data_IF_731042101490
#
_entry.id   IF_731042101490
#
_cell.length_a   1.000
_cell.length_b   1.000
_cell.length_c   1.000
_cell.angle_alpha   90.00
_cell.angle_beta   90.00
_cell.angle_gamma   90.00
#
_symmetry.space_group_name_H-M   'P 1'
#
loop_
_entity.id
_entity.type
_entity.pdbx_description
1 polymer ?
#
# COMPACT_ATOMS: atom_id res chain seq x y z
N UNK A 1 16.97 -0.53 31.67
CA UNK A 1 16.71 -0.76 30.02
C UNK A 1 15.56 0.34 29.36
N UNK A 2 16.00 1.26 29.27
CA UNK A 2 14.92 2.23 28.54
C UNK A 2 14.38 1.81 27.29
N UNK A 3 13.60 1.24 27.47
CA UNK A 3 12.61 0.55 25.91
C UNK A 3 12.16 2.35 25.42
N UNK A 4 13.14 2.60 25.18
CA UNK A 4 13.03 3.84 23.62
C UNK A 4 11.31 3.56 23.30
N UNK A 5 10.41 3.59 23.29
CA UNK A 5 9.43 3.75 22.63
C UNK A 5 9.41 4.04 21.71
N UNK A 6 9.48 3.83 20.02
CA UNK A 6 9.67 4.51 18.55
C UNK A 6 8.44 5.31 18.93
N UNK A 7 7.51 5.17 19.78
CA UNK A 7 6.42 6.32 19.25
C UNK A 7 6.03 7.59 20.44
N UNK A 8 7.30 8.09 21.29
CA UNK A 8 7.85 9.06 21.69
C UNK A 8 9.01 9.92 20.78
N UNK A 9 9.71 9.55 19.63
CA UNK A 9 10.29 9.64 19.50
C UNK A 9 10.28 10.31 17.50
N UNK A 10 9.04 10.40 17.35
CA UNK A 10 8.93 10.92 16.11
C UNK A 10 7.56 11.25 15.75
N UNK A 11 7.70 12.80 15.07
CA UNK A 11 6.28 13.00 14.97
C UNK A 11 5.78 12.50 13.70
N UNK A 12 4.69 11.33 13.76
CA UNK A 12 4.46 10.15 13.83
C UNK A 12 3.62 10.83 11.95
N UNK A 13 2.94 12.12 12.33
CA UNK A 13 2.52 12.62 10.86
C UNK A 13 3.46 12.64 9.97
N UNK A 14 4.64 13.67 10.12
CA UNK A 14 5.53 14.33 9.49
C UNK A 14 6.35 12.81 8.56
N UNK A 15 7.07 11.95 9.02
CA UNK A 15 7.38 10.76 8.48
C UNK A 15 6.50 10.12 8.20
N UNK A 16 5.71 9.95 8.72
CA UNK A 16 4.75 8.96 7.85
C UNK A 16 3.76 9.07 6.79
N UNK A 17 3.58 10.67 7.01
CA UNK A 17 2.60 11.05 5.93
C UNK A 17 3.58 11.18 4.40
N UNK A 18 4.87 11.75 4.34
CA UNK A 18 5.33 11.67 3.73
C UNK A 18 5.82 10.35 3.32
N UNK A 19 6.11 9.89 3.78
CA UNK A 19 6.28 7.73 2.95
C UNK A 19 5.21 7.53 2.47
N UNK A 20 4.31 7.81 3.45
CA UNK A 20 2.72 7.08 2.20
C UNK A 20 2.66 8.23 1.18
N UNK A 21 2.83 9.29 1.16
CA UNK A 21 2.98 10.64 0.15
C UNK A 21 3.72 9.85 -1.31
N UNK A 22 5.17 9.72 -0.56
CA UNK A 22 6.17 9.27 -1.41
C UNK A 22 5.99 7.67 -2.30
N UNK A 23 4.96 6.54 -1.16
CA UNK A 23 4.56 5.30 -1.75
C UNK A 23 3.58 5.34 -2.77
N UNK A 24 2.39 6.26 -2.91
CA UNK A 24 1.29 6.80 -3.53
C UNK A 24 2.10 7.46 -5.03
N UNK A 25 2.78 8.11 -4.91
CA UNK A 25 3.42 9.30 -5.78
C UNK A 25 4.50 8.17 -6.78
N UNK A 26 5.49 7.61 -6.27
CA UNK A 26 6.00 6.22 -7.23
C UNK A 26 5.23 5.55 -7.73
N UNK A 27 4.06 5.00 -7.20
CA UNK A 27 3.54 3.52 -8.21
C UNK A 27 2.52 4.29 -9.22
N UNK A 28 2.30 5.51 -9.86
CA UNK A 28 1.48 5.77 -9.98
C UNK A 28 2.41 5.98 -11.65
N UNK A 29 3.55 5.38 -12.10
CA UNK A 29 3.86 5.86 -13.13
C UNK A 29 3.96 3.69 -13.87
N UNK A 30 4.09 3.00 -12.68
CA UNK A 30 3.39 1.63 -13.00
C UNK A 30 2.06 1.69 -13.21
N UNK A 31 1.09 2.31 -12.77
CA UNK A 31 -0.23 2.22 -13.16
C UNK A 31 -0.70 2.88 -14.71
N UNK A 32 0.26 3.73 -14.96
CA UNK A 32 0.58 4.53 -16.35
C UNK A 32 0.74 2.98 -17.37
N UNK A 33 1.68 2.74 -16.78
CA UNK A 33 2.69 1.92 -17.80
C UNK A 33 1.53 0.67 -17.95
N UNK A 34 0.74 0.48 -16.96
CA UNK A 34 -0.49 -0.72 -16.84
C UNK A 34 -1.56 -0.05 -18.16
N UNK A 35 -2.19 1.15 -18.13
CA UNK A 35 -3.00 1.66 -19.02
C UNK A 35 -2.71 1.71 -20.59
N UNK A 36 -1.07 1.15 -20.57
CA UNK A 36 -0.80 1.19 -22.11
C UNK A 36 -0.95 0.06 -22.65
N UNK A 37 -1.29 -1.01 -21.61
CA UNK A 37 -1.68 -2.52 -22.07
C UNK A 37 -0.24 -3.59 -21.95
N UNK A 38 0.40 -3.10 -20.74
CA UNK A 38 1.70 -4.08 -20.00
C UNK A 38 3.58 -3.04 -19.99
N UNK A 39 4.04 -4.37 -20.49
CA UNK A 39 5.62 -3.33 -20.95
C UNK A 39 5.39 -2.36 -21.55
N UNK A 40 6.18 -0.88 -21.44
CA UNK A 40 6.64 -0.09 -22.64
C UNK A 40 7.45 -0.40 -23.73
N UNK A 41 7.70 -2.16 -24.01
CA UNK A 41 7.95 -2.31 -25.23
C UNK A 41 7.78 -3.64 -25.67
N UNK A 42 6.33 -3.22 -25.29
CA UNK A 42 5.35 -4.13 -25.92
C UNK A 42 4.63 -3.35 -27.62
N UNK A 43 4.51 -4.41 -28.36
CA UNK A 43 4.12 -3.65 -30.19
C UNK A 43 3.07 -3.15 -29.29
N UNK A 44 1.80 -3.49 -28.63
CA UNK A 44 0.68 -3.17 -28.33
C UNK A 44 0.69 -1.52 -27.37
N UNK A 45 1.88 -1.38 -27.01
CA UNK A 45 1.31 -0.58 -25.72
C UNK A 45 0.93 0.85 -26.38
N UNK A 46 0.35 1.53 -25.60
CA UNK A 46 -0.16 2.67 -25.67
C UNK A 46 -1.87 2.66 -27.00
N UNK A 47 -1.85 1.50 -27.48
CA UNK A 47 -2.65 0.96 -28.42
C UNK A 47 -4.13 1.71 -27.84
N UNK A 48 -4.78 2.77 -28.91
CA UNK A 48 -5.81 3.32 -28.49
C UNK A 48 -7.24 2.91 -27.66
N UNK A 49 -6.95 1.33 -27.57
CA UNK A 49 -8.14 0.57 -27.35
C UNK A 49 -7.89 0.30 -26.12
N UNK A 50 -6.59 0.13 -25.37
CA UNK A 50 -5.70 0.18 -24.41
C UNK A 50 -6.22 1.26 -23.34
N UNK A 51 -6.06 2.43 -23.77
CA UNK A 51 -6.49 3.74 -23.35
C UNK A 51 -7.79 3.75 -23.13
N UNK A 52 -8.18 3.59 -24.25
CA UNK A 52 -10.10 3.45 -23.87
C UNK A 52 -10.49 2.81 -22.70
N UNK A 53 -10.01 1.35 -22.77
CA UNK A 53 -10.83 0.58 -21.70
C UNK A 53 -9.67 1.24 -19.99
N UNK A 54 -9.24 1.69 -20.17
CA UNK A 54 -7.69 2.34 -18.87
C UNK A 54 -9.13 3.61 -18.83
N UNK A 55 -9.03 4.71 -19.06
CA UNK A 55 -9.85 5.73 -18.55
C UNK A 55 -11.70 5.36 -18.72
N UNK A 56 -12.14 4.67 -19.50
CA UNK A 56 -13.52 4.21 -19.17
C UNK A 56 -13.58 3.10 -17.92
N UNK A 57 -12.66 2.57 -17.44
CA UNK A 57 -12.26 1.64 -15.97
C UNK A 57 -12.60 3.05 -14.93
N UNK A 58 -11.77 4.50 -15.23
CA UNK A 58 -11.47 5.54 -14.32
C UNK A 58 -12.87 5.88 -13.87
N UNK A 59 -13.21 6.19 -15.88
CA UNK A 59 -14.81 6.68 -15.49
C UNK A 59 -16.08 6.14 -14.56
N UNK A 60 -15.96 4.91 -14.50
CA UNK A 60 -16.90 4.26 -13.91
C UNK A 60 -16.39 4.36 -12.61
N UNK A 61 -15.04 4.01 -11.93
CA UNK A 61 -14.80 4.54 -10.52
C UNK A 61 -15.28 5.76 -10.06
N UNK A 62 -15.03 6.94 -10.67
CA UNK A 62 -15.17 8.47 -10.69
C UNK A 62 -17.11 8.25 -10.29
N UNK A 63 -17.60 7.59 -11.56
CA UNK A 63 -19.25 7.80 -11.58
C UNK A 63 -19.71 7.33 -10.46
N UNK A 64 -19.33 6.15 -9.76
CA UNK A 64 -19.65 5.27 -8.64
C UNK A 64 -19.44 5.92 -7.61
N UNK A 65 -18.08 6.32 -7.60
CA UNK A 65 -17.64 7.27 -6.08
C UNK A 65 -18.37 8.96 -6.06
N UNK A 66 -18.72 9.11 -7.36
CA UNK A 66 -19.51 10.42 -7.13
C UNK A 66 -21.43 10.56 -6.59
N UNK A 67 -21.59 9.76 -7.37
CA UNK A 67 -23.22 9.01 -7.02
C UNK A 67 -23.66 8.17 -6.56
N UNK A 68 -22.76 6.86 -6.17
CA UNK A 68 -22.75 5.81 -4.65
C UNK A 68 -22.87 6.67 -3.94
N UNK A 69 -23.99 5.51 -3.23
CA UNK A 69 -24.22 5.90 -1.46
C UNK A 69 -24.21 5.02 -0.87
N UNK A 70 -23.40 4.83 0.32
CA UNK A 70 -23.10 3.92 1.16
C UNK A 70 -22.03 2.82 1.09
N UNK A 71 -22.73 1.64 0.98
CA UNK A 71 -21.63 0.41 0.58
C UNK A 71 -21.03 0.38 -0.75
N UNK A 72 -22.17 0.93 -1.65
CA UNK A 72 -21.48 1.36 -3.44
C UNK A 72 -20.09 1.67 -3.23
N UNK A 73 -20.46 3.05 -3.30
CA UNK A 73 -19.52 4.06 -3.07
C UNK A 73 -18.20 3.30 -2.25
N UNK A 74 -17.93 2.02 -1.11
CA UNK A 74 -16.81 1.80 -0.51
C UNK A 74 -16.34 1.00 -2.02
N UNK A 75 -17.10 0.22 -2.31
CA UNK A 75 -16.33 -0.78 -3.50
C UNK A 75 -16.13 -0.20 -4.89
N UNK A 76 -16.28 1.26 -5.28
CA UNK A 76 -16.28 1.73 -6.31
C UNK A 76 -15.57 1.40 -7.58
N UNK A 77 -14.00 1.35 -7.06
CA UNK A 77 -12.94 0.58 -7.56
C UNK A 77 -13.19 -0.92 -8.13
N UNK A 78 -13.68 -2.23 -7.33
CA UNK A 78 -14.51 -3.40 -7.78
C UNK A 78 -15.20 -3.08 -8.56
N UNK A 79 -16.10 -2.35 -8.66
CA UNK A 79 -17.28 -2.07 -9.83
C UNK A 79 -16.58 -1.74 -10.87
N UNK A 80 -15.68 -0.50 -10.84
CA UNK A 80 -14.79 0.45 -12.12
C UNK A 80 -14.28 -1.42 -12.82
N UNK A 81 -13.45 -2.30 -12.22
CA UNK A 81 -12.39 -2.90 -12.38
C UNK A 81 -13.72 -4.33 -13.42
N UNK A 82 -14.66 -4.53 -12.52
CA UNK A 82 -16.11 -5.54 -13.35
C UNK A 82 -16.10 -4.95 -14.33
N UNK A 83 -16.65 -3.60 -14.66
CA UNK A 83 -17.42 -3.46 -15.34
C UNK A 83 -16.58 -3.07 -16.65
N UNK A 84 -15.14 -2.46 -16.55
CA UNK A 84 -14.41 -2.07 -17.60
C UNK A 84 -13.81 -3.53 -17.68
N UNK A 85 -13.54 -5.33 -16.83
CA UNK A 85 -13.66 -6.31 -17.73
C UNK A 85 -14.57 -6.63 -18.74
N UNK A 86 -15.76 -6.45 -18.12
CA UNK A 86 -17.24 -6.53 -19.13
C UNK A 86 -16.76 -6.06 -20.50
N UNK A 87 -16.35 -5.14 -20.29
CA UNK A 87 -16.37 -4.47 -21.41
C UNK A 87 -15.03 -4.75 -22.49
N UNK A 88 -14.20 -4.87 -22.05
CA UNK A 88 -13.31 -5.46 -22.48
C UNK A 88 -13.82 -7.09 -23.20
N UNK A 89 -14.57 -7.96 -22.31
CA UNK A 89 -14.85 -9.18 -22.25
C UNK A 89 -15.43 -8.97 -23.94
N UNK A 90 -16.52 -8.05 -24.39
CA UNK A 90 -17.01 -6.93 -25.67
C UNK A 90 -16.44 -7.08 -26.61
N UNK A 91 -15.15 -6.72 -26.12
CA UNK A 91 -14.28 -5.88 -27.41
C UNK A 91 -13.07 -7.72 -27.93
N UNK A 92 -13.29 -8.81 -26.99
CA UNK A 92 -12.64 -9.99 -26.98
C UNK A 92 -10.95 -9.39 -27.01
N UNK A 93 -11.22 -8.89 -26.34
CA UNK A 93 -9.22 -8.79 -25.21
C UNK A 93 -9.75 -9.38 -24.10
N UNK A 94 -10.10 -10.46 -23.24
CA UNK A 94 -10.10 -11.24 -21.79
C UNK A 94 -9.78 -12.71 -23.04
N UNK A 95 -9.19 -13.17 -22.05
CA UNK A 95 -9.01 -14.84 -21.69
C UNK A 95 -9.15 -15.67 -20.85
N UNK A 96 -9.93 -16.51 -21.26
CA UNK A 96 -10.79 -17.18 -20.47
C UNK A 96 -10.26 -18.26 -20.39
N UNK A 97 -8.87 -18.94 -20.81
CA UNK A 97 -8.33 -20.03 -20.59
C UNK A 97 -7.57 -20.12 -19.19
N UNK A 98 -7.49 -19.28 -18.47
CA UNK A 98 -6.98 -19.53 -16.87
C UNK A 98 -7.68 -19.74 -16.00
N UNK A 99 -8.95 -19.37 -15.82
CA UNK A 99 -10.30 -19.90 -15.23
C UNK A 99 -10.34 -21.31 -15.91
N UNK A 100 -10.57 -21.45 -17.11
CA UNK A 100 -10.99 -22.93 -17.58
C UNK A 100 -9.90 -23.51 -16.90
N UNK A 101 -8.56 -23.52 -17.11
CA UNK A 101 -7.68 -24.45 -16.54
C UNK A 101 -7.20 -24.56 -14.56
N UNK A 102 -7.77 -23.54 -13.93
CA UNK A 102 -7.62 -23.57 -12.91
C UNK A 102 -8.87 -24.43 -12.09
N UNK A 103 -8.22 -25.30 -10.83
CA UNK A 103 -8.90 -26.34 -10.02
C UNK A 103 -9.98 -25.53 -9.27
N UNK A 104 -10.36 -26.49 -9.12
CA UNK A 104 -11.58 -25.91 -8.16
C UNK A 104 -11.48 -25.68 -6.39
N UNK A 105 -10.11 -26.55 -6.11
CA UNK A 105 -9.92 -26.52 -4.76
C UNK A 105 -8.15 -26.83 -5.06
N UNK A 106 -7.54 -26.25 -3.86
CA UNK A 106 -6.36 -26.64 -3.65
C UNK A 106 -5.46 -25.98 -2.13
N UNK A 107 -4.59 -26.76 -1.61
CA UNK A 107 -3.99 -26.00 -0.55
C UNK A 107 -3.15 -25.28 -0.61
N UNK A 108 -2.50 -24.15 -0.42
CA UNK A 108 -1.56 -23.34 -0.12
C UNK A 108 -0.58 -24.32 0.46
N UNK A 109 0.51 -24.86 -0.40
CA UNK A 109 1.96 -25.55 -0.11
C UNK A 109 2.77 -24.32 0.71
N UNK A 110 3.04 -24.52 1.97
CA UNK A 110 4.35 -23.93 2.62
C UNK A 110 5.62 -24.11 1.44
N UNK A 111 5.96 -23.34 1.60
CA UNK A 111 7.68 -23.16 1.29
C UNK A 111 7.84 -23.70 -0.59
N UNK A 112 6.97 -23.19 -1.32
CA UNK A 112 6.46 -23.57 -2.53
C UNK A 112 7.51 -23.38 -3.62
N UNK A 113 8.05 -22.25 -3.48
CA UNK A 113 9.21 -21.53 -3.94
C UNK A 113 10.50 -21.90 -3.59
N UNK A 114 10.39 -23.49 -2.74
CA UNK A 114 11.86 -23.74 -2.11
C UNK A 114 12.33 -23.50 -0.74
N UNK A 115 13.28 -24.35 -0.69
CA UNK A 115 14.04 -23.61 0.94
C UNK A 115 14.12 -22.17 1.20
N UNK A 116 14.05 -21.41 2.17
CA UNK A 116 14.42 -19.86 2.76
C UNK A 116 15.69 -19.68 2.42
N UNK A 117 16.60 -18.63 1.43
CA UNK A 117 17.84 -18.61 1.75
C UNK A 117 17.95 -17.17 2.42
N UNK A 118 19.02 -17.33 3.04
CA UNK A 118 19.43 -16.04 3.88
C UNK A 118 20.48 -15.03 3.59
N UNK A 119 20.28 -13.56 2.89
CA UNK A 119 21.31 -12.74 2.39
C UNK A 119 20.60 -11.59 3.40
N UNK A 120 22.09 -11.14 3.21
CA UNK A 120 22.33 -10.29 4.72
C UNK A 120 21.63 -9.13 4.22
N UNK A 121 21.49 -8.68 2.72
CA UNK A 121 21.36 -7.01 2.32
C UNK A 121 19.94 -7.36 2.24
N UNK A 122 19.53 -8.32 1.42
CA UNK A 122 17.50 -8.73 1.63
C UNK A 122 17.06 -8.92 3.24
N UNK A 123 18.17 -8.94 4.14
CA UNK A 123 17.12 -9.40 5.93
C UNK A 123 17.36 -7.62 6.11
N UNK A 124 18.42 -6.55 5.98
CA UNK A 124 18.52 -5.55 6.22
C UNK A 124 17.43 -4.67 5.88
N UNK A 125 17.36 -4.98 4.38
CA UNK A 125 16.28 -4.23 3.70
C UNK A 125 15.17 -4.28 4.50
N UNK A 126 14.30 -5.68 4.49
CA UNK A 126 12.88 -6.27 4.94
C UNK A 126 12.40 -5.83 6.18
N UNK A 127 13.83 -5.71 7.23
CA UNK A 127 13.63 -5.00 8.37
C UNK A 127 13.86 -3.61 8.45
N UNK A 128 14.00 -2.64 7.31
CA UNK A 128 13.40 -1.55 7.04
C UNK A 128 12.16 -1.28 6.62
N UNK A 129 11.58 -2.03 5.76
CA UNK A 129 10.76 -1.74 5.44
C UNK A 129 9.67 -2.18 6.23
N UNK A 130 10.06 -3.48 7.35
CA UNK A 130 8.83 -3.71 8.34
C UNK A 130 8.79 -2.38 9.23
N UNK A 131 9.80 -1.66 9.94
CA UNK A 131 9.71 -0.15 10.75
C UNK A 131 8.50 0.63 9.78
N UNK A 132 9.19 0.68 8.63
CA UNK A 132 8.32 1.65 7.62
C UNK A 132 6.72 1.46 8.02
N UNK A 133 6.38 0.03 8.23
CA UNK A 133 5.03 -0.37 7.44
C UNK A 133 4.77 -0.45 9.32
N UNK A 134 5.30 -0.73 10.05
CA UNK A 134 4.77 -0.29 11.90
C UNK A 134 4.63 0.72 11.70
N UNK A 135 5.23 2.05 11.32
CA UNK A 135 4.90 3.32 11.11
C UNK A 135 3.65 3.63 10.67
N UNK A 136 3.27 2.63 9.46
CA UNK A 136 2.13 2.98 8.63
C UNK A 136 0.69 2.68 9.79
N UNK A 137 0.79 1.21 10.16
CA UNK A 137 0.27 0.37 10.56
C UNK A 137 -0.12 1.32 12.66
N UNK A 138 0.48 2.00 12.80
CA UNK A 138 0.44 3.08 14.54
C UNK A 138 -1.18 3.86 13.51
N UNK A 139 -0.73 4.48 12.17
CA UNK A 139 -1.57 5.84 12.40
C UNK A 139 -2.88 5.04 11.90
N UNK A 140 -2.84 3.67 11.35
CA UNK A 140 -3.90 2.97 11.56
C UNK A 140 -4.84 2.67 12.31
N UNK A 141 -4.02 2.30 13.77
CA UNK A 141 -4.77 2.20 15.05
C UNK A 141 -5.06 3.11 15.75
N UNK A 142 -4.22 4.30 15.39
CA UNK A 142 -4.61 5.31 15.93
C UNK A 142 -6.35 6.17 15.34
N UNK A 143 -6.34 5.66 13.91
CA UNK A 143 -7.43 6.54 13.61
C UNK A 143 -8.42 5.55 13.81
N UNK A 144 -8.32 4.23 14.04
CA UNK A 144 -9.65 3.40 14.47
C UNK A 144 -9.92 3.59 15.89
N UNK A 145 -8.84 4.04 16.82
CA UNK A 145 -8.94 4.15 18.21
C UNK A 145 -10.22 5.32 18.08
N UNK A 146 -10.27 6.76 17.67
CA UNK A 146 -10.88 8.22 17.05
C UNK A 146 -12.15 7.16 16.94
N UNK A 147 -12.04 6.59 16.06
CA UNK A 147 -13.95 5.99 15.08
C UNK A 147 -14.32 5.35 16.28
N UNK A 148 -13.96 4.69 16.73
CA UNK A 148 -14.39 3.38 18.20
C UNK A 148 -14.61 4.09 19.53
N UNK A 149 -13.91 4.84 20.13
CA UNK A 149 -13.76 5.97 21.15
C UNK A 149 -13.01 5.21 22.06
N UNK A 150 -12.06 4.25 21.63
CA UNK A 150 -10.90 3.76 22.77
C UNK A 150 -9.27 4.76 22.31
N UNK A 151 -8.91 4.75 23.56
CA UNK A 151 -7.42 5.33 23.42
C UNK A 151 -6.58 4.07 23.69
N UNK A 152 -6.23 4.42 22.27
CA UNK A 152 -5.16 3.16 21.76
C UNK A 152 -3.80 3.37 22.50
N UNK A 153 -3.25 2.26 23.91
CA UNK A 153 -2.08 2.62 24.71
C UNK A 153 -0.97 1.93 23.93
N UNK A 154 -0.13 1.61 24.90
CA UNK A 154 1.48 1.09 24.32
C UNK A 154 1.15 -0.81 24.25
N UNK A 155 0.02 -0.84 25.62
CA UNK A 155 -0.05 -2.61 25.09
C UNK A 155 -0.73 -2.73 23.76
N UNK A 156 -1.40 -1.97 23.08
CA UNK A 156 -2.97 -2.27 22.22
C UNK A 156 -1.66 -2.48 20.87
N UNK A 157 -1.00 -0.96 21.05
CA UNK A 157 0.34 -1.17 19.80
C UNK A 157 1.13 -2.04 19.59
N UNK A 158 1.57 -2.50 20.96
CA UNK A 158 1.95 -3.84 20.92
C UNK A 158 1.52 -5.34 20.36
N UNK A 159 0.46 -5.18 20.57
CA UNK A 159 0.07 -6.83 20.52
C UNK A 159 -0.77 -6.34 18.84
N UNK A 160 -1.13 -4.96 18.44
CA UNK A 160 -1.18 -4.81 16.90
C UNK A 160 -0.07 -5.48 16.37
N UNK A 161 1.53 -4.74 16.75
CA UNK A 161 2.51 -5.22 15.86
C UNK A 161 3.12 -6.87 15.65
N UNK A 162 2.50 -7.64 17.29
CA UNK A 162 2.96 -8.88 17.29
C UNK A 162 1.82 -9.57 16.40
N UNK A 163 0.67 -9.02 16.95
CA UNK A 163 -0.09 -9.76 15.55
C UNK A 163 0.09 -9.70 13.75
N UNK A 164 0.37 -8.49 13.90
CA UNK A 164 0.88 -8.13 12.29
C UNK A 164 2.32 -9.08 12.02
N UNK A 165 3.06 -9.01 12.87
CA UNK A 165 4.71 -9.89 12.65
C UNK A 165 4.68 -11.14 12.47
N UNK A 166 3.63 -11.76 13.31
CA UNK A 166 3.38 -12.99 13.20
C UNK A 166 2.53 -13.51 11.53
N UNK A 167 1.45 -12.82 11.44
CA UNK A 167 0.78 -12.53 10.05
C UNK A 167 1.81 -12.48 9.13
N UNK A 168 2.47 -11.67 8.73
CA UNK A 168 3.86 -11.47 8.03
C UNK A 168 4.83 -12.64 8.04
N UNK A 169 4.83 -13.20 9.09
CA UNK A 169 5.95 -14.53 9.48
C UNK A 169 5.16 -15.69 8.33
N UNK A 170 3.51 -16.04 9.01
CA UNK A 170 3.04 -17.01 8.30
C UNK A 170 2.74 -16.70 6.97
N UNK A 171 2.49 -15.63 6.60
CA UNK A 171 2.70 -15.11 4.85
C UNK A 171 4.00 -15.50 3.99
N UNK A 172 4.95 -15.24 4.77
CA UNK A 172 6.35 -16.11 4.00
C UNK A 172 6.49 -17.30 4.24
N UNK A 173 5.98 -17.94 4.78
CA UNK A 173 6.10 -19.36 5.03
C UNK A 173 5.07 -20.31 3.88
N UNK A 174 4.10 -19.17 3.16
CA UNK A 174 2.70 -20.14 2.34
C UNK A 174 3.66 -18.96 1.17
N UNK A 175 4.42 -18.29 1.43
CA UNK A 175 4.78 -17.59 -0.53
C UNK A 175 4.17 -16.66 -0.40
N UNK A 176 3.81 -15.75 0.58
CA UNK A 176 3.05 -14.29 0.43
C UNK A 176 4.19 -13.13 0.04
N UNK A 177 3.68 -12.24 -0.46
CA UNK A 177 4.24 -10.88 -0.06
C UNK A 177 3.81 -10.29 1.77
N UNK A 178 4.63 -9.39 1.92
CA UNK A 178 4.49 -8.84 3.61
C UNK A 178 3.78 -7.90 3.03
N UNK A 179 2.76 -7.61 4.21
CA UNK A 179 1.65 -6.89 3.94
C UNK A 179 1.43 -6.00 5.72
N UNK A 180 0.54 -4.75 4.88
CA UNK A 180 0.01 -3.95 6.40
C UNK A 180 -1.23 -3.90 6.98
N UNK A 181 -1.51 -3.21 7.64
CA UNK A 181 -3.21 -2.86 7.68
C UNK A 181 -3.53 -1.64 6.44
N UNK A 182 -4.72 -2.46 6.25
CA UNK A 182 -5.31 -1.62 4.93
C UNK A 182 -5.94 -0.61 5.29
N UNK A 183 -5.55 0.34 5.29
CA UNK A 183 -6.21 2.13 6.23
C UNK A 183 -7.29 2.55 5.32
N UNK A 184 -7.47 1.99 4.16
CA UNK A 184 -9.02 2.52 3.41
C UNK A 184 -9.81 1.86 4.14
N UNK A 185 -9.73 0.84 5.08
CA UNK A 185 -10.75 -0.03 5.83
C UNK A 185 -11.11 0.35 6.90
N UNK A 186 -10.24 1.80 7.83
CA UNK A 186 -10.75 2.91 8.39
C UNK A 186 -12.11 3.61 8.23
N UNK A 187 -12.16 3.82 6.64
CA UNK A 187 -13.02 4.72 6.06
C UNK A 187 -14.46 3.70 6.56
N UNK A 188 -14.45 2.20 5.99
CA UNK A 188 -15.55 1.62 5.89
C UNK A 188 -16.10 1.39 7.26
N UNK A 189 -15.07 1.71 8.38
CA UNK A 189 -16.01 1.54 9.62
C UNK A 189 -16.40 2.64 9.94
N UNK A 190 -15.58 3.58 9.73
CA UNK A 190 -16.43 5.14 10.11
C UNK A 190 -17.91 5.10 9.11
N UNK A 191 -17.75 4.55 8.00
CA UNK A 191 -19.59 5.05 7.07
C UNK A 191 -20.31 3.66 7.57
N UNK A 192 -20.40 2.60 7.87
CA UNK A 192 -20.72 1.11 8.39
C UNK A 192 -21.49 2.03 9.95
N UNK A 193 -20.42 2.52 10.58
CA UNK A 193 -20.89 2.42 12.06
C UNK A 193 -20.42 1.01 13.03
N UNK A 194 -20.15 0.15 12.25
CA UNK A 194 -20.07 -0.95 13.16
C UNK A 194 -18.27 -0.97 13.81
N UNK A 195 -18.65 -0.71 14.70
CA UNK A 195 -17.70 -0.78 15.59
C UNK A 195 -17.18 -1.97 16.40
N UNK A 196 -17.60 -3.39 16.04
CA UNK A 196 -17.29 -4.73 16.43
C UNK A 196 -16.21 -5.50 15.94
N UNK A 197 -15.99 -6.38 16.25
CA UNK A 197 -14.78 -7.37 15.62
C UNK A 197 -15.36 -8.40 14.78
N UNK A 198 -16.96 -8.63 14.71
CA UNK A 198 -17.26 -9.91 14.25
C UNK A 198 -17.03 -9.91 12.66
N UNK A 199 -17.13 -8.35 11.94
CA UNK A 199 -17.26 -8.57 10.66
C UNK A 199 -15.76 -8.57 10.04
N UNK A 200 -14.41 -8.62 10.81
CA UNK A 200 -13.15 -8.99 10.62
C UNK A 200 -13.00 -10.42 10.69
N UNK A 201 -13.88 -11.17 11.87
CA UNK A 201 -13.53 -12.58 11.86
C UNK A 201 -14.54 -12.87 10.53
N UNK A 202 -15.19 -12.83 10.33
CA UNK A 202 -16.46 -12.93 8.75
C UNK A 202 -15.65 -13.09 7.69
N UNK A 203 -14.38 -11.83 7.80
CA UNK A 203 -13.84 -11.17 6.95
C UNK A 203 -12.78 -12.32 6.18
N UNK A 204 -12.22 -12.38 7.52
CA UNK A 204 -10.83 -13.44 7.80
C UNK A 204 -11.28 -15.14 6.84
N UNK A 205 -12.61 -15.44 7.72
CA UNK A 205 -13.02 -16.74 6.96
C UNK A 205 -13.54 -16.80 5.52
N UNK A 206 -13.69 -15.74 4.91
CA UNK A 206 -14.10 -15.42 3.52
C UNK A 206 -12.63 -15.65 2.72
N UNK A 207 -11.57 -14.76 3.44
CA UNK A 207 -10.33 -14.74 2.57
C UNK A 207 -9.95 -15.81 2.71
N UNK A 208 -10.01 -17.44 4.15
CA UNK A 208 -9.72 -18.42 4.21
C UNK A 208 -9.90 -19.73 2.70
N UNK A 209 -11.70 -19.12 2.89
CA UNK A 209 -12.36 -19.67 1.67
C UNK A 209 -12.28 -19.70 0.49
N UNK A 210 -12.07 -18.42 -0.41
CA UNK A 210 -11.09 -17.61 -0.76
C UNK A 210 -9.96 -18.66 -1.63
N UNK A 211 -9.15 -17.82 -0.71
CA UNK A 211 -7.58 -18.93 -0.65
C UNK A 211 -7.87 -20.41 -0.80
N UNK A 212 -8.74 -21.60 -0.67
CA UNK A 212 -8.88 -22.26 -1.08
C UNK A 212 -9.48 -23.01 -2.23
N UNK A 213 -9.95 -21.97 -3.32
CA UNK A 213 -10.29 -22.14 -4.65
C UNK A 213 -9.81 -21.02 -5.99
N UNK A 214 -8.49 -21.74 -6.10
CA UNK A 214 -7.98 -21.03 -7.44
C UNK A 214 -8.61 -20.15 -7.92
N UNK A 215 -9.97 -20.92 -8.72
CA UNK A 215 -10.87 -20.96 -9.72
C UNK A 215 -11.19 -19.50 -9.40
N UNK A 216 -11.60 -18.55 -8.29
CA UNK A 216 -11.76 -17.10 -8.09
C UNK A 216 -10.15 -16.25 -8.44
N UNK A 217 -9.04 -16.92 -7.79
CA UNK A 217 -7.81 -16.31 -8.35
C UNK A 217 -7.70 -16.10 -9.24
N UNK A 218 -8.15 -16.74 -10.74
CA UNK A 218 -8.03 -17.09 -11.69
C UNK A 218 -8.95 -16.03 -12.80
N UNK A 219 -9.91 -15.71 -12.16
CA UNK A 219 -10.69 -14.71 -12.09
C UNK A 219 -9.93 -13.31 -12.07
N UNK A 220 -9.53 -12.95 -11.12
CA UNK A 220 -8.79 -12.02 -11.32
C UNK A 220 -7.73 -11.64 -12.01
N UNK A 221 -6.70 -12.83 -12.69
CA UNK A 221 -6.00 -13.18 -13.95
C UNK A 221 -6.58 -12.98 -15.03
N UNK A 222 -7.92 -12.87 -15.20
CA UNK A 222 -8.15 -12.42 -16.30
C UNK A 222 -8.85 -10.91 -16.76
N UNK A 223 -8.56 -10.20 -15.96
CA UNK A 223 -8.94 -8.28 -16.12
C UNK A 223 -7.47 -7.92 -16.82
N UNK A 224 -7.75 -7.43 -17.91
CA UNK A 224 -6.81 -6.92 -18.59
C UNK A 224 -5.69 -5.73 -18.12
N UNK A 225 -4.62 -5.37 -18.27
CA UNK A 225 -3.71 -4.71 -18.04
C UNK A 225 -4.36 -3.31 -17.95
N UNK A 226 -4.69 -3.11 -18.72
CA UNK A 226 -5.62 -1.67 -18.98
C UNK A 226 -6.67 -1.48 -17.84
N UNK A 227 -7.38 -1.96 -17.44
CA UNK A 227 -8.26 -1.97 -16.99
C UNK A 227 -7.93 -2.10 -15.20
N UNK A 228 -6.87 -3.16 -15.27
CA UNK A 228 -6.11 -3.14 -13.93
C UNK A 228 -5.35 -1.60 -13.89
N UNK A 229 -5.04 -1.08 -14.77
CA UNK A 229 -4.06 0.07 -14.47
C UNK A 229 -5.13 1.35 -14.52
N UNK A 230 -6.07 1.37 -14.73
CA UNK A 230 -6.90 2.64 -14.65
C UNK A 230 -7.59 2.53 -13.17
N UNK A 231 -7.49 1.48 -12.63
CA UNK A 231 -8.06 1.13 -11.47
C UNK A 231 -6.56 1.64 -10.19
N UNK A 232 -5.90 0.68 -10.67
CA UNK A 232 -4.58 1.66 -9.86
C UNK A 232 -3.86 2.85 -10.01
N UNK A 233 -4.04 3.60 -10.66
CA UNK A 233 -4.01 4.72 -10.74
C UNK A 233 -4.58 5.34 -10.02
N UNK A 234 -6.01 5.38 -9.93
CA UNK A 234 -6.97 5.77 -8.64
C UNK A 234 -6.19 5.28 -7.29
N UNK A 235 -6.08 4.23 -7.03
CA UNK A 235 -6.05 3.54 -6.02
C UNK A 235 -4.69 4.22 -5.62
N UNK A 236 -3.50 3.91 -6.12
CA UNK A 236 -2.19 4.89 -6.08
C UNK A 236 -2.45 6.50 -5.98
N UNK A 237 -3.24 6.72 -6.41
CA UNK A 237 -3.36 8.54 -6.10
C UNK A 237 -4.63 8.79 -4.98
N UNK A 238 -4.77 8.02 -4.11
CA UNK A 238 -6.01 7.95 -3.07
C UNK A 238 -4.65 7.92 -1.93
N UNK A 239 -3.94 6.70 -2.57
CA UNK A 239 -2.66 6.75 -1.13
C UNK A 239 -2.03 7.86 -1.17
N UNK A 240 -1.19 8.70 -2.19
CA UNK A 240 -0.88 9.63 -2.14
C UNK A 240 -1.63 10.84 -1.05
N UNK A 241 -2.89 10.94 -1.57
CA UNK A 241 -3.25 11.85 -1.10
C UNK A 241 -3.76 11.93 0.43
N UNK A 242 -3.68 10.32 0.96
CA UNK A 242 -3.88 10.02 2.28
C UNK A 242 -2.61 10.55 2.79
N UNK A 243 -1.47 10.35 2.51
CA UNK A 243 -0.27 10.86 2.84
C UNK A 243 0.09 12.41 3.06
N UNK A 244 -0.59 13.21 1.98
CA UNK A 244 -0.69 14.57 2.43
C UNK A 244 -2.11 15.01 3.14
N UNK A 245 -3.00 14.50 3.41
CA UNK A 245 -3.90 14.39 4.60
C UNK A 245 -2.95 13.65 6.01
N UNK A 246 -2.44 13.50 6.33
CA UNK A 246 -1.74 12.89 7.24
C UNK A 246 -0.89 14.46 7.42
N UNK A 247 -0.06 14.71 6.65
CA UNK A 247 0.78 16.36 6.25
C UNK A 247 -0.33 17.60 6.67
N UNK A 248 -0.81 17.62 6.60
CA UNK A 248 -1.75 19.11 6.57
C UNK A 248 -1.97 19.01 8.15
N UNK A 249 -1.58 18.21 9.33
CA UNK A 249 -1.44 17.82 10.49
C UNK A 249 0.11 18.46 11.04
N UNK A 250 0.41 18.52 10.10
CA UNK A 250 2.39 19.03 10.38
C UNK A 250 2.11 20.24 10.48
N UNK A 251 3.72 20.77 11.58
CA UNK A 251 3.49 22.82 11.88
C UNK A 251 4.27 22.95 10.14
N UNK A 252 3.78 23.84 9.06
CA UNK A 252 4.56 24.34 8.24
C UNK A 252 5.46 25.71 8.43
N UNK A 253 4.99 26.10 9.63
CA UNK A 253 5.32 27.56 10.01
C UNK A 253 7.48 27.18 10.29
N UNK A 254 7.51 25.21 10.63
CA UNK A 254 8.54 25.17 11.13
C UNK A 254 9.32 25.16 10.00
N UNK A 255 10.50 26.10 9.89
CA UNK A 255 11.27 25.30 8.32
C UNK A 255 12.08 24.20 8.56
N UNK A 256 12.22 23.52 9.47
CA UNK A 256 12.81 21.98 9.77
C UNK A 256 11.93 21.17 9.10
N UNK A 257 10.20 20.90 9.61
CA UNK A 257 9.44 20.37 9.27
C UNK A 257 9.65 20.23 7.39
N UNK A 258 9.35 21.29 6.75
CA UNK A 258 9.46 21.57 5.50
C UNK A 258 10.83 21.16 4.78
N UNK A 259 12.05 21.16 5.34
CA UNK A 259 12.93 20.71 5.06
C UNK A 259 12.92 19.35 4.65
N UNK A 260 12.42 18.53 5.85
CA UNK A 260 12.31 17.04 6.41
C UNK A 260 11.45 16.27 4.57
N UNK A 261 10.42 17.20 5.25
CA UNK A 261 8.75 16.70 3.69
C UNK A 261 9.82 16.93 2.51
N UNK A 262 10.71 18.26 2.20
CA UNK A 262 11.28 18.58 0.85
C UNK A 262 12.52 17.26 0.42
N UNK A 263 13.06 17.27 1.06
CA UNK A 263 14.37 16.52 0.89
C UNK A 263 13.66 14.67 0.56
N UNK A 264 12.88 14.36 1.44
CA UNK A 264 12.46 12.95 1.66
C UNK A 264 11.63 12.96 0.54
N UNK A 265 10.88 13.57 -0.18
CA UNK A 265 10.01 13.67 -1.24
C UNK A 265 10.79 13.49 -2.55
N UNK A 266 11.80 14.65 -2.29
CA UNK A 266 12.89 14.42 -3.14
C UNK A 266 13.39 13.50 -3.73
N UNK A 267 14.49 12.71 -2.80
CA UNK A 267 14.82 11.09 -2.73
C UNK A 267 14.37 10.33 -3.24
N UNK A 268 12.88 10.44 -2.73
CA UNK A 268 11.96 9.25 -2.95
C UNK A 268 11.84 9.42 -4.37
N UNK A 269 11.26 10.02 -5.15
CA UNK A 269 10.78 10.27 -6.21
C UNK A 269 11.94 10.32 -7.02
N UNK A 270 13.15 11.18 -7.08
CA UNK A 270 14.11 11.37 -7.63
C UNK A 270 14.94 10.16 -8.33
N UNK A 271 15.09 9.12 -6.74
CA UNK A 271 15.67 8.09 -7.17
C UNK A 271 14.66 6.82 -7.81
N UNK A 272 13.13 6.80 -7.52
CA UNK A 272 12.58 5.69 -8.15
C UNK A 272 12.73 6.32 -9.77
N UNK A 273 12.58 7.54 -9.86
CA UNK A 273 12.85 8.05 -11.76
C UNK A 273 13.86 7.97 -12.60
N UNK A 274 14.99 7.88 -11.55
CA UNK A 274 16.50 7.79 -12.72
C UNK A 274 17.29 6.43 -11.56
N UNK A 275 17.07 5.07 -11.71
CA UNK A 275 17.30 4.13 -10.30
C UNK A 275 19.09 4.02 -11.42
N UNK A 276 19.18 4.25 -12.49
CA UNK A 276 20.61 4.02 -13.15
C UNK A 276 21.51 5.29 -12.49
N UNK A 277 21.56 6.18 -11.60
CA UNK A 277 22.27 7.01 -11.12
C UNK A 277 23.24 5.95 -10.23
N UNK A 278 22.82 5.16 -9.58
CA UNK A 278 23.29 3.80 -8.76
C UNK A 278 24.13 2.46 -9.16
N UNK A 279 24.19 2.95 -11.00
CA UNK A 279 24.43 1.70 -11.39
C UNK A 279 26.45 1.76 -11.09
N UNK A 280 26.69 2.64 -10.45
CA UNK A 280 28.40 2.13 -10.46
C UNK A 280 28.73 2.16 -8.73
N UNK A 281 27.19 1.92 -8.05
CA UNK A 281 27.64 1.90 -6.53
C UNK A 281 27.71 0.20 -6.46
N UNK A 282 28.37 -0.24 -5.22
CA UNK A 282 28.08 -2.10 -5.28
C UNK A 282 26.61 -2.28 -5.00
N UNK A 283 26.69 -3.57 -5.57
CA UNK A 283 24.97 -3.98 -5.62
C UNK A 283 23.98 -4.02 -4.16
N UNK A 284 24.95 -4.22 -3.12
CA UNK A 284 24.18 -3.65 -1.97
C UNK A 284 23.81 -2.75 -1.18
N UNK A 285 24.32 -1.51 -2.01
CA UNK A 285 24.19 0.19 -1.67
C UNK A 285 23.15 0.15 -2.80
N UNK A 286 23.12 -0.37 -3.95
CA UNK A 286 22.17 0.32 -4.94
C UNK A 286 20.93 -0.53 -4.61
N UNK A 287 20.73 -1.47 -4.16
CA UNK A 287 19.71 -2.18 -3.33
C UNK A 287 19.06 -1.23 -2.57
N UNK A 288 19.33 -0.24 -2.04
CA UNK A 288 18.80 0.30 -0.93
C UNK A 288 18.13 1.63 -1.86
N UNK A 289 19.15 2.21 -2.29
CA UNK A 289 19.47 3.34 -3.17
C UNK A 289 18.46 3.69 -4.53
N UNK A 290 18.37 2.66 -5.36
CA UNK A 290 17.45 1.97 -5.96
C UNK A 290 15.61 1.98 -5.84
N UNK A 291 15.37 2.55 -4.79
CA UNK A 291 14.10 1.86 -4.13
C UNK A 291 13.76 3.39 -4.09
N UNK A 292 13.08 4.10 -4.10
CA UNK A 292 12.68 5.45 -3.79
C UNK A 292 11.83 5.52 -2.28
N UNK A 293 11.12 4.78 -2.11
CA UNK A 293 10.54 4.58 -0.56
C UNK A 293 11.19 4.56 0.49
N UNK A 294 12.22 3.87 0.13
CA UNK A 294 13.26 3.43 1.07
C UNK A 294 14.12 4.33 1.63
N UNK A 295 14.58 5.05 0.42
CA UNK A 295 15.51 6.05 0.68
C UNK A 295 14.35 7.37 1.20
N UNK A 296 12.94 7.91 0.90
CA UNK A 296 12.45 8.92 1.45
C UNK A 296 12.09 8.29 2.61
N UNK A 297 11.99 6.92 3.57
CA UNK A 297 11.60 6.36 4.85
C UNK A 297 12.88 6.90 5.62
N UNK A 298 14.14 6.27 5.33
CA UNK A 298 15.44 6.60 5.20
C UNK A 298 15.61 8.20 5.85
N UNK A 299 15.24 8.98 4.94
CA UNK A 299 16.02 10.30 4.83
C UNK A 299 14.90 11.15 5.79
N UNK A 300 13.42 10.73 5.87
CA UNK A 300 12.34 11.50 6.64
C UNK A 300 12.52 10.98 8.44
N UNK A 301 13.06 9.49 8.65
CA UNK A 301 13.67 9.14 9.48
C UNK A 301 14.65 10.08 10.23
N UNK A 302 15.92 9.99 9.62
CA UNK A 302 17.29 10.29 10.06
C UNK A 302 17.27 11.68 9.76
N UNK A 303 16.70 13.11 8.53
CA UNK A 303 16.08 14.17 9.38
C UNK A 303 15.20 15.01 10.40
N UNK A 304 14.46 13.94 10.78
CA UNK A 304 13.55 14.11 11.79
C UNK A 304 14.14 14.19 12.80
N UNK A 305 15.39 12.89 13.59
CA UNK A 305 16.01 12.88 14.33
C UNK A 305 17.23 13.78 14.45
N UNK A 306 17.48 14.32 13.55
CA UNK A 306 18.98 15.21 13.52
C UNK A 306 17.74 16.85 13.89
N UNK A 307 16.84 17.05 13.07
CA UNK A 307 16.25 18.21 13.49
C UNK A 307 15.32 18.70 14.86
N UNK A 308 14.64 17.51 15.07
CA UNK A 308 13.90 17.45 16.37
C UNK A 308 13.98 16.75 17.55
N UNK A 309 15.09 15.70 17.40
CA UNK A 309 15.18 15.02 18.41
C UNK A 309 14.46 14.16 18.51
N UNK A 310 14.64 13.65 19.72
CA UNK A 310 13.67 12.47 20.89
C UNK A 310 13.15 13.45 21.41
N UNK A 311 12.24 14.58 21.09
CA UNK A 311 11.42 15.59 21.68
C UNK A 311 10.04 14.76 22.06
N UNK A 312 9.59 14.62 23.27
CA UNK A 312 8.15 13.89 23.69
C UNK A 312 7.44 15.21 23.31
N UNK A 313 6.71 14.89 22.66
CA UNK A 313 5.17 16.05 22.61
C UNK A 313 4.51 16.07 23.58
N UNK A 314 4.58 17.20 24.64
CA UNK A 314 4.08 17.56 25.34
C UNK A 314 2.70 17.78 24.19
N UNK A 315 1.65 17.25 24.19
CA UNK A 315 0.20 17.45 24.10
C UNK A 315 -0.32 18.86 25.13
N UNK A 316 -0.40 19.80 24.91
CA UNK A 316 -0.46 20.95 25.02
C UNK A 316 -1.66 20.59 25.60
N UNK A 317 -2.48 20.17 26.85
CA UNK A 317 -3.47 20.41 27.82
C UNK A 317 -4.28 22.11 27.38
N UNK A 318 -5.27 21.99 26.19
CA UNK A 318 -6.02 22.93 26.04
C UNK A 318 -7.27 22.63 25.65
#
# INVERSE_FOLDING_TARGET
IYTLSLHDALPISLVTGTVITVIGLTLIPVAVEKMGGGLATDKSFGDPKNLFLAFVTIALIIVVQVWGRGFIKSIAVLIGLVGGTILAAFLGLVDLSPVGQATWFHFPQPFYFGKPTFDLSSIVLMIIISIVSMVESTGVYFALGDITGKKIGEDDLRRGYHAEGLAVILGGIFNTFPYTGFSQNVGLVQLSGIKTRRPIYFSAFFLIILGLLPKIGAMAQIIPEPVLGGGMLVMFGMVAVQGMRMLSKVDYSNDKNLLIIAISIGFGLGFNIMPTLFNKVPETVSMFTGNGIVMSSITAIILNLLFNGLKETSESNE
#
